data_IF_323569742469
#
_entry.id   IF_323569742469
#
_cell.length_a   1.000
_cell.length_b   1.000
_cell.length_c   1.000
_cell.angle_alpha   90.00
_cell.angle_beta   90.00
_cell.angle_gamma   90.00
#
_symmetry.space_group_name_H-M   'P 1'
#
loop_
_entity.id
_entity.type
_entity.pdbx_description
1 polymer ?
#
# COMPACT_ATOMS: atom_id res chain seq x y z
N UNK A 1 -18.75 -0.84 9.39
CA UNK A 1 -18.76 -2.03 7.62
C UNK A 1 -17.44 -1.53 6.89
N UNK A 2 -17.01 -0.97 7.53
CA UNK A 2 -15.04 -0.65 7.12
C UNK A 2 -14.05 -1.17 8.22
N UNK A 3 -14.74 -1.55 9.54
CA UNK A 3 -13.67 -2.75 10.49
C UNK A 3 -13.98 -4.20 10.59
N UNK A 4 -14.86 -4.31 10.05
CA UNK A 4 -15.90 -5.77 9.86
C UNK A 4 -14.34 -6.79 9.48
N UNK A 5 -13.67 -7.03 8.68
CA UNK A 5 -12.73 -7.38 8.05
C UNK A 5 -11.47 -7.35 9.15
N UNK A 6 -10.91 -6.34 9.39
CA UNK A 6 -10.04 -6.14 11.20
C UNK A 6 -10.63 -6.62 12.08
N UNK A 7 -11.94 -6.84 12.58
CA UNK A 7 -12.45 -7.23 13.58
C UNK A 7 -12.59 -8.39 13.62
N UNK A 8 -12.63 -9.05 12.46
CA UNK A 8 -12.22 -10.26 12.17
C UNK A 8 -11.46 -10.98 11.78
N UNK A 9 -10.42 -10.82 11.88
CA UNK A 9 -9.04 -10.95 11.62
C UNK A 9 -8.43 -11.13 13.19
N UNK A 10 -8.66 -10.35 14.03
CA UNK A 10 -8.46 -9.56 15.57
C UNK A 10 -8.85 -10.91 16.32
N UNK A 11 -10.37 -11.16 15.32
CA UNK A 11 -10.69 -12.34 16.65
C UNK A 11 -10.29 -13.25 16.23
N UNK A 12 -9.03 -14.45 15.32
CA UNK A 12 -8.56 -14.83 14.89
C UNK A 12 -9.34 -16.16 13.69
N UNK A 13 -10.20 -14.66 13.03
CA UNK A 13 -10.84 -15.61 12.01
C UNK A 13 -10.07 -15.24 10.62
N UNK A 14 -8.78 -15.99 10.67
CA UNK A 14 -7.86 -15.86 9.65
C UNK A 14 -8.48 -16.38 8.41
N UNK A 15 -9.11 -17.52 8.25
CA UNK A 15 -9.96 -18.33 6.99
C UNK A 15 -11.38 -17.56 6.76
N UNK A 16 -11.31 -16.57 6.90
CA UNK A 16 -12.40 -15.36 6.37
C UNK A 16 -12.27 -15.11 5.31
N UNK A 17 -13.20 -15.40 4.14
CA UNK A 17 -13.07 -15.19 2.76
C UNK A 17 -13.12 -13.21 2.94
N UNK A 18 -13.86 -12.80 3.12
CA UNK A 18 -13.60 -11.16 3.49
C UNK A 18 -12.05 -10.57 4.13
N UNK A 19 -11.64 -11.34 5.43
CA UNK A 19 -10.40 -10.86 5.29
C UNK A 19 -9.26 -11.20 4.37
N UNK A 20 -9.54 -12.43 3.88
CA UNK A 20 -8.41 -12.89 2.44
C UNK A 20 -8.92 -11.59 0.76
N UNK A 21 -9.97 -11.26 0.91
CA UNK A 21 -10.30 -10.69 -0.64
C UNK A 21 -9.47 -8.88 0.17
N UNK A 22 -9.60 -8.52 1.74
CA UNK A 22 -9.44 -7.36 1.86
C UNK A 22 -7.70 -7.39 1.92
N UNK A 23 -6.71 -7.88 2.51
CA UNK A 23 -5.34 -8.88 2.30
C UNK A 23 -5.18 -8.78 1.14
N UNK A 24 -5.53 -9.31 0.01
CA UNK A 24 -5.39 -9.29 -1.81
C UNK A 24 -5.49 -7.87 -1.82
N UNK A 25 -6.35 -7.68 -2.02
CA UNK A 25 -6.80 -6.31 -2.15
C UNK A 25 -5.89 -5.00 -1.62
N UNK A 26 -5.14 -5.19 -0.63
CA UNK A 26 -4.29 -4.28 0.16
C UNK A 26 -2.84 -4.43 -0.02
N UNK A 27 -2.66 -5.89 -0.39
CA UNK A 27 -1.24 -6.02 -1.31
C UNK A 27 -1.39 -5.33 -2.66
N UNK A 28 -1.88 -5.62 -3.57
CA UNK A 28 -2.22 -4.94 -4.60
C UNK A 28 -2.29 -3.64 -5.09
N UNK A 29 -3.35 -2.83 -3.96
CA UNK A 29 -3.04 -1.46 -3.42
C UNK A 29 -1.80 -0.98 -3.41
N UNK A 30 -1.21 -1.14 -2.40
CA UNK A 30 0.20 -0.95 -2.02
C UNK A 30 1.42 -1.03 -2.70
N UNK A 31 1.37 -2.04 -3.48
CA UNK A 31 2.64 -2.29 -4.52
C UNK A 31 1.88 -1.45 -5.83
N UNK A 32 1.35 -0.85 -6.02
CA UNK A 32 0.72 0.07 -6.73
C UNK A 32 0.66 1.38 -6.34
N UNK A 33 0.72 2.06 -4.95
CA UNK A 33 1.32 2.96 -4.43
C UNK A 33 2.50 3.41 -4.59
N UNK A 34 3.38 1.85 -3.80
CA UNK A 34 4.44 2.30 -4.08
C UNK A 34 5.36 2.33 -5.76
N UNK A 35 4.80 1.94 -6.51
CA UNK A 35 4.79 2.25 -8.05
C UNK A 35 4.90 3.32 -8.50
N UNK A 36 3.83 3.73 -8.08
CA UNK A 36 3.51 5.32 -8.89
C UNK A 36 4.31 6.72 -7.98
N UNK A 37 5.25 6.05 -6.72
CA UNK A 37 6.22 6.94 -6.13
C UNK A 37 7.36 6.62 -6.54
N UNK A 38 7.49 5.66 -6.69
CA UNK A 38 8.98 5.19 -7.38
C UNK A 38 8.71 5.87 -8.93
N UNK A 39 7.83 5.72 -9.58
CA UNK A 39 7.57 6.72 -11.24
C UNK A 39 7.93 7.77 -11.18
N UNK A 40 7.20 8.36 -10.28
CA UNK A 40 7.57 9.67 -9.69
C UNK A 40 8.79 10.56 -9.18
N UNK A 41 9.63 9.42 -8.63
CA UNK A 41 10.84 9.63 -7.66
C UNK A 41 12.25 9.57 -8.92
N UNK A 42 11.67 8.48 -9.98
CA UNK A 42 12.86 7.96 -10.96
C UNK A 42 12.49 8.52 -12.16
N UNK A 43 11.34 9.22 -12.41
CA UNK A 43 11.16 10.04 -13.83
C UNK A 43 12.25 11.15 -13.81
N UNK A 44 12.50 11.81 -13.08
CA UNK A 44 14.20 12.61 -13.21
C UNK A 44 15.46 11.86 -13.72
N UNK A 45 15.38 10.56 -13.38
CA UNK A 45 16.61 9.64 -13.95
C UNK A 45 16.93 9.31 -15.29
N UNK A 46 15.39 8.84 -15.77
CA UNK A 46 14.98 8.64 -16.97
C UNK A 46 15.06 9.69 -17.56
N UNK A 47 14.18 11.12 -17.40
CA UNK A 47 14.00 12.19 -18.77
C UNK A 47 14.99 13.46 -17.48
N UNK A 48 15.67 14.04 -18.36
CA UNK A 48 16.46 15.05 -17.77
C UNK A 48 15.00 16.13 -17.37
N UNK A 49 14.69 16.15 -16.32
CA UNK A 49 13.57 16.89 -16.00
C UNK A 49 14.02 18.08 -15.15
N UNK A 50 14.14 19.45 -15.74
CA UNK A 50 14.71 20.54 -14.76
C UNK A 50 14.23 20.06 -12.95
N UNK A 51 15.41 20.62 -12.37
CA UNK A 51 14.76 20.85 -10.75
C UNK A 51 14.61 19.39 -10.23
N UNK A 52 14.34 18.47 -10.64
CA UNK A 52 14.18 17.25 -9.47
C UNK A 52 15.32 16.41 -9.25
N UNK A 53 16.13 16.23 -7.64
CA UNK A 53 17.39 15.53 -7.26
C UNK A 53 17.02 14.26 -6.95
N UNK A 54 17.75 13.12 -8.48
CA UNK A 54 17.73 11.91 -7.75
C UNK A 54 17.91 11.28 -6.53
N UNK A 55 16.78 10.69 -5.80
CA UNK A 55 17.03 10.23 -4.39
C UNK A 55 17.83 8.84 -4.80
N UNK A 56 19.27 8.57 -4.40
CA UNK A 56 19.81 7.08 -4.41
C UNK A 56 19.67 6.74 -3.13
N UNK A 57 19.66 5.37 -4.04
CA UNK A 57 18.90 3.71 -2.91
C UNK A 57 19.91 3.60 -2.14
N UNK A 58 21.04 4.56 -1.68
CA UNK A 58 21.61 3.76 -0.60
C UNK A 58 22.15 4.47 0.62
N UNK A 59 20.84 4.05 1.04
CA UNK A 59 20.43 4.11 2.24
C UNK A 59 21.35 3.08 3.49
N UNK A 60 21.29 3.53 4.86
CA UNK A 60 21.97 2.89 5.72
C UNK A 60 21.48 1.14 6.19
N UNK A 61 20.41 0.77 5.68
CA UNK A 61 19.24 0.60 5.76
C UNK A 61 19.25 -1.47 6.47
N UNK A 62 20.60 -1.85 6.13
CA UNK A 62 20.75 -3.12 5.27
C UNK A 62 22.22 -3.30 6.41
N UNK A 63 23.01 -2.66 7.45
CA UNK A 63 24.58 -3.10 7.72
C UNK A 63 23.76 -4.31 8.77
N UNK A 64 22.65 -3.91 9.88
CA UNK A 64 22.30 -5.00 11.03
C UNK A 64 20.88 -5.97 10.79
N UNK A 65 21.23 -7.12 11.20
CA UNK A 65 20.30 -7.78 11.17
C UNK A 65 19.21 -6.96 12.16
N UNK A 66 19.42 -6.74 13.02
CA UNK A 66 18.53 -6.08 14.55
C UNK A 66 17.55 -4.94 13.95
N UNK A 67 18.44 -4.27 13.21
CA UNK A 67 18.00 -3.02 12.34
C UNK A 67 16.75 -3.37 11.08
N UNK A 68 17.08 -3.98 10.23
CA UNK A 68 16.87 -4.68 9.59
C UNK A 68 15.43 -5.03 10.08
N UNK A 69 15.34 -6.22 11.00
CA UNK A 69 13.80 -6.14 11.77
C UNK A 69 12.92 -5.14 12.38
N UNK A 70 13.87 -4.40 13.20
CA UNK A 70 13.29 -3.38 13.14
C UNK A 70 12.16 -1.93 12.50
N UNK A 71 13.03 -1.92 11.18
CA UNK A 71 13.05 -1.25 10.37
C UNK A 71 11.39 -2.00 9.49
N UNK A 72 11.36 -3.59 9.67
CA UNK A 72 9.93 -4.02 9.05
C UNK A 72 9.12 -3.91 9.91
N UNK A 73 9.02 -4.17 11.35
CA UNK A 73 7.85 -3.83 12.39
C UNK A 73 7.64 -2.33 12.21
N UNK A 74 8.61 -1.37 12.06
CA UNK A 74 7.87 0.28 12.34
C UNK A 74 7.06 0.55 10.74
N UNK A 75 7.90 -0.09 9.81
CA UNK A 75 6.55 -0.32 8.17
C UNK A 75 5.59 -0.67 8.64
N UNK A 76 5.00 -1.80 9.49
CA UNK A 76 3.80 -2.57 9.56
C UNK A 76 3.11 -1.25 10.46
N UNK A 77 3.31 -1.19 11.87
CA UNK A 77 3.23 -0.08 12.54
C UNK A 77 2.79 1.20 12.19
N UNK A 78 3.48 1.24 11.10
CA UNK A 78 3.32 2.79 10.30
C UNK A 78 2.01 2.81 9.34
N UNK A 79 1.91 1.50 8.95
CA UNK A 79 0.75 1.08 8.31
C UNK A 79 -0.69 1.39 8.97
N UNK A 80 -0.13 0.70 10.11
CA UNK A 80 -1.87 1.23 11.07
C UNK A 80 -1.66 2.15 11.83
N UNK A 81 -0.71 2.75 12.51
CA UNK A 81 -1.14 4.13 12.10
C UNK A 81 -1.75 5.05 11.21
N UNK A 82 -1.35 4.83 10.26
CA UNK A 82 -1.68 5.71 8.70
C UNK A 82 -3.18 5.24 8.53
N UNK A 83 -3.32 3.83 8.60
CA UNK A 83 -4.70 3.62 8.24
C UNK A 83 -5.47 4.02 9.32
N UNK A 84 -5.58 3.74 10.56
CA UNK A 84 -5.96 4.13 11.46
C UNK A 84 -6.81 5.98 11.58
N UNK A 85 -5.62 6.52 11.00
CA UNK A 85 -5.64 8.01 10.58
C UNK A 85 -6.57 8.27 10.18
N UNK A 86 -6.47 7.73 8.56
CA UNK A 86 -7.01 7.78 7.41
C UNK A 86 -8.95 7.40 8.11
N UNK A 87 -8.86 6.72 8.47
CA UNK A 87 -10.59 6.42 8.35
C UNK A 87 -11.00 7.22 9.85
N UNK A 88 -10.21 7.80 11.26
CA UNK A 88 -10.76 8.85 11.76
C UNK A 88 -10.70 10.04 11.24
N UNK A 89 -10.01 10.50 10.41
CA UNK A 89 -10.25 11.35 9.06
C UNK A 89 -11.53 11.63 8.45
N UNK A 90 -11.28 10.55 7.66
CA UNK A 90 -12.72 10.35 6.96
C UNK A 90 -13.91 10.35 7.97
N UNK A 91 -14.19 9.60 9.29
CA UNK A 91 -15.38 9.94 10.24
C UNK A 91 -15.57 11.67 10.30
N UNK A 92 -14.02 12.09 10.72
CA UNK A 92 -14.09 13.50 11.40
C UNK A 92 -14.89 14.59 10.04
N UNK A 93 -14.31 14.45 8.92
CA UNK A 93 -15.08 14.81 7.96
C UNK A 93 -16.20 14.80 7.71
N UNK A 94 -16.88 13.17 7.89
CA UNK A 94 -18.50 12.42 7.81
C UNK A 94 -19.06 13.63 8.81
N UNK A 95 -18.52 13.97 9.90
CA UNK A 95 -19.24 14.35 10.90
C UNK A 95 -19.48 15.50 10.64
N UNK A 96 -18.73 16.77 9.73
CA UNK A 96 -19.46 17.44 9.17
C UNK A 96 -19.76 17.60 7.97
N UNK A 97 -19.46 17.18 7.32
CA UNK A 97 -20.36 17.40 5.70
C UNK A 97 -21.19 16.25 5.56
N UNK A 98 -22.73 16.74 5.35
CA UNK A 98 -23.96 15.72 5.45
C UNK A 98 -23.71 14.92 4.23
N UNK A 99 -23.21 15.71 3.13
CA UNK A 99 -23.26 14.86 1.62
C UNK A 99 -21.60 13.79 1.74
N UNK A 100 -22.20 12.62 1.07
CA UNK A 100 -21.33 11.42 1.02
C UNK A 100 -20.31 11.96 0.21
N UNK A 101 -20.46 12.16 -0.61
CA UNK A 101 -19.51 12.77 -2.01
C UNK A 101 -18.47 13.38 -1.73
N UNK A 102 -18.96 14.80 -0.93
CA UNK A 102 -18.08 16.22 -0.36
C UNK A 102 -17.23 15.25 0.42
N UNK A 103 -17.45 14.54 1.48
CA UNK A 103 -16.61 13.76 2.86
C UNK A 103 -15.49 13.27 1.74
N UNK A 104 -15.50 12.55 0.89
CA UNK A 104 -14.79 11.68 -0.29
C UNK A 104 -13.69 12.89 -0.81
N UNK A 105 -14.28 13.65 -1.70
CA UNK A 105 -13.83 14.97 -2.53
C UNK A 105 -12.64 15.65 -1.27
N UNK A 106 -13.20 15.89 -0.05
CA UNK A 106 -12.28 16.93 1.04
C UNK A 106 -11.20 16.10 0.88
N UNK A 107 -11.35 14.19 1.76
CA UNK A 107 -10.38 13.65 2.43
C UNK A 107 -9.38 13.23 0.90
N UNK A 108 -9.88 13.46 -0.45
CA UNK A 108 -9.29 13.06 -1.68
C UNK A 108 -8.22 14.49 -1.61
N UNK A 109 -8.82 15.24 -1.93
CA UNK A 109 -7.74 17.00 -1.70
C UNK A 109 -7.16 16.97 -0.54
N UNK A 110 -7.60 16.26 0.68
CA UNK A 110 -6.58 16.91 1.91
C UNK A 110 -5.07 15.24 1.72
N UNK A 111 -5.77 13.94 1.01
CA UNK A 111 -4.62 12.82 0.62
C UNK A 111 -3.67 13.99 -0.48
N UNK A 112 -4.09 14.89 -1.61
CA UNK A 112 -3.65 15.01 -2.33
C UNK A 112 -2.66 16.09 -2.06
N UNK A 113 -2.91 17.00 -1.18
CA UNK A 113 -2.22 18.24 -0.96
C UNK A 113 -1.00 17.96 0.21
N UNK A 114 -1.10 16.31 0.85
CA UNK A 114 -0.03 16.06 1.49
C UNK A 114 0.79 15.14 0.57
N UNK A 115 0.43 15.04 -0.24
CA UNK A 115 1.55 14.13 -0.93
C UNK A 115 1.99 15.13 -2.67
N UNK A 116 1.60 16.67 -2.64
CA UNK A 116 2.32 17.39 -3.52
C UNK A 116 3.66 17.37 -3.41
N UNK A 117 4.28 17.19 -4.18
CA UNK A 117 5.84 17.42 -4.39
C UNK A 117 6.14 19.19 -4.82
N UNK A 118 7.30 19.41 -4.64
CA UNK A 118 8.16 21.00 -4.93
C UNK A 118 8.27 21.60 -6.19
N UNK A 119 8.86 20.30 -6.68
CA UNK A 119 9.73 20.43 -8.04
C UNK A 119 9.07 20.06 -9.15
N UNK A 120 8.12 19.08 -9.55
CA UNK A 120 7.42 18.82 -10.97
C UNK A 120 5.73 18.63 -10.43
N UNK A 121 5.33 20.50 -10.35
CA UNK A 121 4.02 20.52 -10.46
C UNK A 121 3.26 19.71 -11.03
N UNK A 122 3.05 19.32 -12.21
CA UNK A 122 2.46 18.46 -13.46
C UNK A 122 2.43 16.84 -12.69
N UNK A 123 3.66 16.27 -12.79
CA UNK A 123 3.78 14.81 -12.66
C UNK A 123 3.55 14.72 -11.05
N UNK A 124 3.74 15.37 -10.06
CA UNK A 124 3.76 15.56 -8.87
C UNK A 124 2.18 15.74 -8.23
N UNK A 125 1.65 16.32 -9.27
CA UNK A 125 -0.15 16.66 -8.78
C UNK A 125 -1.38 15.35 -8.95
N UNK A 126 -0.57 14.68 -10.83
CA UNK A 126 -1.23 13.71 -11.02
C UNK A 126 -0.36 12.20 -10.67
N UNK A 127 0.77 12.26 -10.03
CA UNK A 127 1.26 11.61 -8.62
C UNK A 127 -0.18 11.14 -7.31
N UNK A 128 -0.16 12.50 -7.30
CA UNK A 128 -0.90 12.84 -5.30
C UNK A 128 -2.05 12.42 -5.97
N UNK A 129 -3.00 12.68 -7.15
CA UNK A 129 -4.43 12.57 -7.40
C UNK A 129 -4.40 11.33 -7.62
N UNK A 130 -3.44 10.14 -8.35
CA UNK A 130 -3.97 9.03 -8.43
C UNK A 130 -3.65 8.22 -6.89
N UNK A 131 -2.47 8.68 -5.96
CA UNK A 131 -2.42 8.40 -4.94
C UNK A 131 -3.62 8.77 -4.06
N UNK A 132 -4.04 9.73 -3.99
CA UNK A 132 -5.43 9.88 -3.29
C UNK A 132 -6.79 8.76 -3.90
N UNK A 133 -6.53 8.40 -5.32
CA UNK A 133 -7.44 7.54 -5.60
C UNK A 133 -7.42 6.46 -5.26
N UNK A 134 -6.36 6.09 -5.46
CA UNK A 134 -5.39 4.39 -4.59
C UNK A 134 -5.96 3.94 -3.10
N UNK A 135 -6.23 5.14 -2.41
CA UNK A 135 -6.11 5.51 -1.34
C UNK A 135 -7.52 5.38 -0.64
N UNK A 136 -8.21 6.29 -1.09
CA UNK A 136 -9.57 6.36 -0.93
C UNK A 136 -10.93 4.66 -1.59
N UNK A 137 -10.30 4.20 -2.41
CA UNK A 137 -10.58 2.80 -3.12
C UNK A 137 -10.09 1.92 -2.08
N UNK A 138 -9.16 1.68 -1.75
CA UNK A 138 -8.88 1.17 -0.54
C UNK A 138 -9.75 0.95 0.80
N UNK A 139 -9.87 2.06 1.28
CA UNK A 139 -10.53 2.72 2.44
C UNK A 139 -12.20 1.99 2.12
N UNK A 140 -12.15 2.80 1.30
CA UNK A 140 -14.48 3.15 1.08
C UNK A 140 -14.29 1.64 0.13
N UNK A 141 -13.93 0.73 -0.73
CA UNK A 141 -14.54 -0.52 -1.16
C UNK A 141 -13.87 -1.68 -0.27
N UNK A 142 -12.87 -1.53 0.60
CA UNK A 142 -12.35 -2.78 0.79
C UNK A 142 -12.20 -2.69 2.68
N UNK A 143 -11.71 -1.22 3.25
CA UNK A 143 -12.10 -1.01 4.41
C UNK A 143 -10.51 -0.93 5.34
N UNK A 144 -10.62 -0.89 6.57
CA UNK A 144 -9.17 -0.77 7.16
C UNK A 144 -8.28 -1.12 7.12
N UNK A 145 -8.97 -2.75 6.99
CA UNK A 145 -7.79 -3.57 6.93
C UNK A 145 -7.02 -3.89 5.46
N UNK A 146 -7.74 -3.71 4.37
CA UNK A 146 -7.23 -3.00 3.17
C UNK A 146 -6.09 -2.18 3.50
N UNK A 147 -6.89 -0.92 3.61
CA UNK A 147 -5.72 0.05 3.85
C UNK A 147 -4.30 -0.03 4.91
N UNK A 148 -4.59 -1.07 5.82
CA UNK A 148 -3.31 -0.91 7.10
C UNK A 148 -2.34 -1.85 5.88
N UNK A 149 -3.10 -2.73 5.16
CA UNK A 149 -2.01 -3.45 4.21
C UNK A 149 -1.29 -3.13 3.08
N UNK A 150 -2.05 -2.33 2.50
CA UNK A 150 -1.68 -1.31 1.06
C UNK A 150 -0.53 -0.28 2.45
N UNK A 151 -0.61 0.30 3.01
CA UNK A 151 0.30 1.40 3.45
C UNK A 151 1.51 0.41 4.00
N UNK A 152 0.74 -0.53 5.07
CA UNK A 152 2.29 -1.66 5.02
C UNK A 152 3.10 -2.05 3.90
N UNK A 153 2.93 -2.37 2.94
CA UNK A 153 3.50 -2.94 1.88
C UNK A 153 3.98 -2.01 0.83
N UNK A 154 3.34 -0.96 0.74
CA UNK A 154 4.30 0.70 0.31
C UNK A 154 5.52 0.81 1.20
N UNK A 155 5.23 1.15 2.38
CA UNK A 155 6.66 1.26 3.56
C UNK A 155 7.26 0.17 3.22
N UNK A 156 7.21 -0.62 2.74
CA UNK A 156 7.96 -2.26 2.65
C UNK A 156 8.66 -1.78 1.61
N UNK A 157 7.77 -1.52 0.49
CA UNK A 157 8.56 -1.30 -0.91
C UNK A 157 9.20 -0.47 -1.11
N UNK A 158 8.93 0.83 -0.50
CA UNK A 158 9.79 1.98 -0.03
C UNK A 158 11.03 2.28 0.17
N UNK A 159 10.98 1.14 1.35
CA UNK A 159 12.04 1.38 2.32
C UNK A 159 13.30 0.68 2.46
N UNK A 160 13.50 -0.64 1.36
CA UNK A 160 14.19 -1.47 1.18
C UNK A 160 15.17 -1.38 -0.20
N UNK A 161 15.76 -0.73 -0.84
CA UNK A 161 16.46 -0.84 -2.04
C UNK A 161 16.56 -2.31 -2.78
N UNK A 162 15.43 -2.35 -3.52
CA UNK A 162 15.78 -3.59 -4.41
C UNK A 162 17.07 -3.40 -5.81
N UNK A 163 17.98 -4.13 -5.53
CA UNK A 163 19.24 -4.77 -6.06
C UNK A 163 19.11 -5.37 -6.90
N UNK A 164 18.69 -5.17 -8.40
CA UNK A 164 18.87 -5.84 -9.85
C UNK A 164 20.30 -6.45 -9.53
N UNK A 165 21.60 -5.91 -8.74
CA UNK A 165 22.61 -6.86 -9.37
C UNK A 165 22.53 -7.65 -8.19
N UNK A 166 22.94 -8.60 -8.65
CA UNK A 166 23.56 -10.15 -7.59
C UNK A 166 24.61 -9.89 -6.91
N UNK A 167 25.75 -8.87 -7.39
CA UNK A 167 26.59 -8.80 -6.68
C UNK A 167 27.02 -7.80 -5.04
N UNK A 168 25.54 -7.17 -5.47
CA UNK A 168 25.56 -5.98 -4.36
C UNK A 168 25.49 -6.65 -3.17
N UNK A 169 26.15 -6.77 -1.63
CA UNK A 169 26.20 -7.40 -0.28
C UNK A 169 24.60 -7.51 0.52
N UNK A 170 23.93 -6.76 -0.26
CA UNK A 170 22.16 -5.99 0.39
C UNK A 170 21.39 -7.25 -0.48
N UNK A 171 21.44 -7.55 -1.79
CA UNK A 171 20.88 -8.18 -2.74
C UNK A 171 19.54 -9.40 -2.11
N UNK A 172 19.95 -10.19 -0.99
CA UNK A 172 18.68 -11.22 -1.11
C UNK A 172 18.03 -10.08 -0.06
N UNK A 173 18.63 -9.54 1.18
CA UNK A 173 17.88 -8.30 1.95
C UNK A 173 17.16 -7.30 1.51
N UNK A 174 17.16 -7.01 0.20
CA UNK A 174 16.28 -6.04 -0.58
C UNK A 174 14.99 -6.96 -0.91
N UNK A 175 15.15 -7.98 -1.30
CA UNK A 175 13.77 -9.15 -1.74
C UNK A 175 12.90 -9.58 -0.90
N UNK A 176 13.61 -9.45 0.20
CA UNK A 176 12.55 -10.05 1.46
C UNK A 176 11.14 -9.54 1.76
N UNK A 177 10.99 -8.05 1.83
CA UNK A 177 9.46 -7.31 1.34
C UNK A 177 9.11 -7.51 0.32
N UNK A 178 9.62 -7.76 -1.10
CA UNK A 178 8.55 -8.12 -2.36
C UNK A 178 8.10 -9.67 -2.01
N UNK A 179 8.93 -10.35 -1.14
CA UNK A 179 8.43 -11.98 -1.31
C UNK A 179 7.20 -11.45 0.48
N UNK A 180 7.21 -10.88 0.48
CA UNK A 180 6.42 -10.56 2.23
C UNK A 180 4.69 -10.03 1.45
N UNK A 181 5.75 -9.25 0.62
CA UNK A 181 3.78 -8.59 -0.06
C UNK A 181 3.43 -9.57 -1.08
N UNK A 182 4.14 -10.30 -2.09
CA UNK A 182 3.43 -11.53 -2.88
C UNK A 182 3.10 -12.65 -1.93
N UNK A 183 3.51 -13.31 -0.43
CA UNK A 183 3.06 -14.05 0.32
C UNK A 183 1.87 -13.35 1.14
N UNK A 184 1.56 -11.97 1.28
CA UNK A 184 0.26 -11.81 1.55
C UNK A 184 -0.81 -11.60 0.90
N UNK A 185 -0.30 -11.59 -1.06
CA UNK A 185 -1.26 -11.48 -2.03
C UNK A 185 -1.70 -13.22 -2.50
N UNK A 186 -0.78 -14.49 -2.04
CA UNK A 186 -0.89 -15.52 -2.19
C UNK A 186 -2.00 -16.08 -1.07
N UNK A 187 -1.79 -15.71 -0.02
CA UNK A 187 -2.44 -16.07 1.36
C UNK A 187 -3.96 -15.66 1.01
N UNK A 188 -3.57 -14.49 0.46
CA UNK A 188 -5.15 -13.30 0.81
C UNK A 188 -6.16 -13.72 -0.55
N UNK A 189 -5.56 -14.25 -1.42
CA UNK A 189 -6.06 -14.58 -2.91
C UNK A 189 -6.71 -16.69 -2.20
N UNK A 190 -5.80 -17.25 -1.89
CA UNK A 190 -6.22 -18.58 -1.25
C UNK A 190 -7.18 -18.38 -0.47
N UNK A 191 -7.41 -17.81 0.73
CA UNK A 191 -8.67 -17.46 1.56
C UNK A 191 -9.64 -17.04 0.50
N UNK A 192 -9.58 -15.97 -0.20
CA UNK A 192 -10.75 -15.21 -0.67
C UNK A 192 -11.35 -16.31 -1.79
N UNK A 193 -10.85 -17.43 -1.73
CA UNK A 193 -11.50 -18.40 -2.63
C UNK A 193 -12.45 -19.15 -1.87
N UNK A 194 -12.56 -18.78 -0.41
CA UNK A 194 -13.97 -19.56 0.56
C UNK A 194 -13.99 -20.88 0.76
N UNK A 195 -12.94 -22.02 -0.13
CA UNK A 195 -13.23 -23.53 -0.42
C UNK A 195 -13.67 -23.98 -1.76
N UNK A 196 -13.47 -22.65 -2.75
CA UNK A 196 -14.27 -22.87 -4.15
C UNK A 196 -13.03 -23.77 -4.79
N UNK A 197 -13.17 -24.27 -5.98
CA UNK A 197 -12.13 -24.33 -6.53
C UNK A 197 -11.46 -23.55 -7.64
N UNK A 198 -10.57 -23.21 -7.65
CA UNK A 198 -9.66 -22.40 -8.75
C UNK A 198 -10.11 -22.50 -10.11
N UNK A 199 -10.15 -23.63 -10.72
CA UNK A 199 -10.85 -23.78 -11.86
C UNK A 199 -12.19 -24.02 -12.09
N UNK A 200 -12.85 -24.10 -11.06
CA UNK A 200 -14.60 -24.43 -11.13
C UNK A 200 -15.61 -23.34 -12.40
N UNK A 201 -14.98 -22.38 -12.99
CA UNK A 201 -15.04 -21.83 -13.75
C UNK A 201 -15.01 -22.03 -15.60
N UNK A 202 -13.80 -23.05 -15.86
CA UNK A 202 -13.99 -23.97 -17.13
C UNK A 202 -14.17 -25.21 -17.03
N UNK A 203 -15.25 -26.20 -16.14
CA UNK A 203 -15.74 -26.94 -15.60
C UNK A 203 -17.61 -26.72 -15.90
N UNK A 204 -18.21 -25.92 -16.46
CA UNK A 204 -19.66 -25.25 -16.14
C UNK A 204 -19.94 -25.28 -17.56
N UNK A 205 -19.15 -25.83 -18.62
CA UNK A 205 -19.70 -26.13 -20.12
C UNK A 205 -19.39 -27.35 -20.25
N UNK A 206 -19.49 -28.36 -20.14
CA UNK A 206 -19.69 -29.56 -20.70
C UNK A 206 -20.81 -30.03 -20.32
#
# INVERSE_FOLDING_TARGET
EYLISWTRLLGGNYHDPMVGRDLLAGALLGASLALVEHVINALPAWFNLAGQTPINADGPVVESTAHFVAMLLNCAIGGIFVGLTMLFLFFLIRSGIRNYWAAIVVLGMLITLINLGRENVIAETLGAVLIAALVLTALLRFGLLALIVAYSVQNFLQAFPVALDPGRWYFARGFVPVIIALALALYGFRISLGGRPILGFLSADE
#
